data_IF_727131745559
#
_entry.id   IF_727131745559
#
_cell.length_a   1.000
_cell.length_b   1.000
_cell.length_c   1.000
_cell.angle_alpha   90.00
_cell.angle_beta   90.00
_cell.angle_gamma   90.00
#
_symmetry.space_group_name_H-M   'P 1'
#
loop_
_entity.id
_entity.type
_entity.pdbx_description
1 polymer ?
#
# COMPACT_ATOMS: atom_id res chain seq x y z
N UNK A 1 -7.98 53.21 30.73
CA UNK A 1 -6.45 53.12 29.43
C UNK A 1 -6.10 51.65 30.19
N UNK A 2 -6.71 51.27 31.11
CA UNK A 2 -6.47 49.43 31.41
C UNK A 2 -7.26 48.40 30.72
N UNK A 3 -8.57 48.73 30.06
CA UNK A 3 -9.31 47.40 29.69
C UNK A 3 -8.55 48.09 28.39
N UNK A 4 -7.82 48.77 27.38
CA UNK A 4 -6.67 48.90 26.22
C UNK A 4 -5.64 47.55 26.43
N UNK A 5 -4.79 47.68 27.40
CA UNK A 5 -4.35 46.89 27.96
C UNK A 5 -4.59 45.62 28.27
N UNK A 6 -5.47 45.24 28.93
CA UNK A 6 -5.94 43.87 28.71
C UNK A 6 -6.43 42.83 27.60
N UNK A 7 -6.92 44.11 26.73
CA UNK A 7 -6.83 43.26 24.91
C UNK A 7 -5.81 43.19 24.23
N UNK A 8 -4.64 44.09 24.69
CA UNK A 8 -3.33 44.23 23.94
C UNK A 8 -2.70 42.63 24.92
N UNK A 9 -2.66 42.26 25.97
CA UNK A 9 -1.99 41.22 26.51
C UNK A 9 -2.81 40.38 26.04
N UNK A 10 -4.00 40.16 26.03
CA UNK A 10 -5.10 38.92 25.46
C UNK A 10 -4.67 38.46 24.39
N UNK A 11 -4.33 39.41 23.25
CA UNK A 11 -4.03 39.43 21.48
C UNK A 11 -2.58 38.31 22.02
N UNK A 12 -1.83 39.52 22.50
CA UNK A 12 -0.43 38.86 22.69
C UNK A 12 0.23 37.10 23.38
N UNK A 13 -0.83 36.70 24.15
CA UNK A 13 -1.48 35.83 24.50
C UNK A 13 -1.88 34.59 23.93
N UNK A 14 -2.77 34.73 22.83
CA UNK A 14 -3.41 33.95 21.90
C UNK A 14 -2.73 33.97 20.23
N UNK A 15 -1.64 34.82 20.45
CA UNK A 15 -0.80 35.12 18.91
C UNK A 15 0.68 33.52 19.62
N UNK A 16 0.82 34.38 21.12
CA UNK A 16 2.28 32.99 21.38
C UNK A 16 1.71 31.86 21.13
N UNK A 17 -0.10 31.11 21.92
CA UNK A 17 -0.32 29.79 21.78
C UNK A 17 -0.45 29.65 20.49
N UNK A 18 -1.24 30.41 19.28
CA UNK A 18 -1.25 29.98 18.18
C UNK A 18 0.25 29.56 17.31
N UNK A 19 1.08 30.60 17.85
CA UNK A 19 2.65 30.29 17.28
C UNK A 19 2.90 28.94 17.71
N UNK A 20 2.84 28.82 18.95
CA UNK A 20 3.19 27.53 19.59
C UNK A 20 2.64 26.41 19.47
N UNK A 21 1.38 26.38 19.04
CA UNK A 21 0.58 25.27 18.23
C UNK A 21 1.28 25.14 16.93
N UNK A 22 1.60 25.92 16.39
CA UNK A 22 1.97 25.95 14.65
C UNK A 22 3.07 25.19 14.58
N UNK A 23 4.24 25.58 15.52
CA UNK A 23 5.71 25.05 15.83
C UNK A 23 5.34 23.74 16.59
N UNK A 24 4.73 23.18 16.92
CA UNK A 24 4.47 22.05 18.10
C UNK A 24 4.86 20.96 17.15
N UNK A 25 4.38 20.44 16.45
CA UNK A 25 4.74 19.18 15.36
C UNK A 25 6.41 19.88 14.84
N UNK A 26 6.82 20.23 14.76
CA UNK A 26 8.29 20.96 14.24
C UNK A 26 9.04 19.89 15.54
N UNK A 27 8.70 21.09 16.67
CA UNK A 27 9.24 20.94 17.97
C UNK A 27 9.27 19.31 18.42
N UNK A 28 8.16 18.54 18.16
CA UNK A 28 8.12 16.99 18.38
C UNK A 28 9.24 16.32 17.66
N UNK A 29 8.94 16.74 16.25
CA UNK A 29 10.12 15.86 15.79
C UNK A 29 11.33 16.33 15.54
N UNK A 30 11.42 17.47 16.20
CA UNK A 30 13.06 17.34 16.72
C UNK A 30 13.56 16.82 17.80
N UNK A 31 12.89 16.63 18.57
CA UNK A 31 12.90 15.83 20.07
C UNK A 31 12.92 14.14 19.82
N UNK A 32 11.98 13.81 19.33
CA UNK A 32 11.80 12.55 18.83
C UNK A 32 12.90 11.88 17.93
N UNK A 33 13.17 10.50 18.44
CA UNK A 33 14.36 9.77 17.77
C UNK A 33 13.67 9.12 16.41
N UNK A 34 14.46 8.91 15.46
CA UNK A 34 14.02 8.26 14.65
C UNK A 34 13.67 7.08 14.92
N UNK A 35 12.34 6.77 13.82
CA UNK A 35 11.88 5.67 13.94
C UNK A 35 12.39 4.34 12.29
N UNK A 36 12.64 3.54 12.07
CA UNK A 36 13.72 2.53 11.25
C UNK A 36 11.96 2.27 10.26
N UNK A 37 11.02 1.97 11.19
CA UNK A 37 9.65 1.53 10.76
C UNK A 37 8.17 2.44 11.46
N UNK A 38 7.40 2.35 10.58
CA UNK A 38 6.38 2.55 10.84
C UNK A 38 5.31 1.35 11.35
N UNK A 39 4.97 1.71 13.15
CA UNK A 39 4.11 0.86 13.94
C UNK A 39 2.59 0.94 13.40
N UNK A 40 2.14 2.04 12.76
CA UNK A 40 1.02 2.09 12.43
C UNK A 40 0.85 1.75 10.95
N UNK A 41 1.90 2.37 10.04
CA UNK A 41 1.79 1.66 8.67
C UNK A 41 2.33 0.44 7.68
N UNK A 42 3.15 -0.04 8.86
CA UNK A 42 4.01 -1.33 8.87
C UNK A 42 4.59 -1.35 7.54
N UNK A 43 5.52 -0.03 7.45
CA UNK A 43 6.35 0.07 6.08
C UNK A 43 7.58 0.84 7.09
N UNK A 44 8.94 0.13 6.54
CA UNK A 44 10.03 1.08 6.02
C UNK A 44 9.71 2.76 6.26
N UNK A 45 11.19 3.50 7.01
CA UNK A 45 10.40 5.34 7.00
C UNK A 45 11.93 5.68 6.11
N UNK A 46 11.67 6.14 5.27
CA UNK A 46 12.51 6.83 5.15
C UNK A 46 13.66 7.38 5.80
N UNK A 47 15.44 7.58 5.69
CA UNK A 47 16.47 7.57 6.58
C UNK A 47 16.92 9.13 6.01
N UNK A 48 17.40 10.15 6.99
CA UNK A 48 18.06 11.08 6.54
C UNK A 48 18.88 10.64 5.72
N UNK A 49 19.00 12.02 4.83
CA UNK A 49 19.52 11.63 3.81
C UNK A 49 21.23 12.16 3.67
N UNK A 50 22.30 11.36 3.47
CA UNK A 50 23.37 11.98 3.10
C UNK A 50 23.74 13.13 2.43
N UNK A 51 24.82 14.28 3.19
CA UNK A 51 25.39 15.65 2.37
C UNK A 51 25.58 15.01 0.87
N UNK A 52 24.64 15.91 -0.06
CA UNK A 52 25.18 15.08 -1.28
C UNK A 52 26.39 15.68 -2.06
N UNK A 53 27.14 14.63 -3.05
CA UNK A 53 28.79 14.48 -2.96
C UNK A 53 28.84 14.79 -4.34
N UNK A 54 27.56 14.43 -5.17
CA UNK A 54 27.77 15.02 -6.79
C UNK A 54 26.53 15.76 -7.30
N UNK A 55 26.61 16.19 -8.80
CA UNK A 55 25.50 17.70 -9.28
C UNK A 55 24.08 16.91 -9.25
N UNK A 56 24.15 15.09 -9.58
CA UNK A 56 22.77 14.35 -9.47
C UNK A 56 22.56 14.39 -8.03
N UNK A 57 23.38 13.88 -6.92
CA UNK A 57 22.92 13.66 -5.84
C UNK A 57 22.15 15.00 -5.24
N UNK A 58 22.55 15.90 -5.44
CA UNK A 58 22.39 17.36 -5.29
C UNK A 58 20.74 17.52 -5.70
N UNK A 59 20.95 17.26 -6.71
CA UNK A 59 19.40 17.53 -7.82
C UNK A 59 18.19 16.60 -7.46
N UNK A 60 18.76 15.75 -6.64
CA UNK A 60 18.00 14.32 -5.78
C UNK A 60 17.65 14.65 -4.51
N UNK A 61 18.56 15.75 -4.08
CA UNK A 61 18.33 15.77 -2.51
C UNK A 61 17.26 16.29 -1.33
N UNK A 62 16.46 17.46 -2.75
CA UNK A 62 15.22 18.15 -1.92
C UNK A 62 14.57 16.97 -1.64
N UNK A 63 14.07 16.22 -3.04
CA UNK A 63 13.01 14.84 -2.79
C UNK A 63 13.57 13.82 -1.73
N UNK A 64 14.88 13.59 -1.28
CA UNK A 64 14.93 12.96 -0.42
C UNK A 64 14.77 13.25 1.12
N UNK A 65 15.17 14.22 0.85
CA UNK A 65 14.90 15.67 2.26
C UNK A 65 13.23 15.65 2.88
N UNK A 66 12.42 15.62 1.74
CA UNK A 66 11.05 15.54 1.89
C UNK A 66 10.12 14.56 2.09
N UNK A 67 11.18 13.60 1.33
CA UNK A 67 10.16 12.03 1.59
C UNK A 67 10.91 11.60 3.29
N UNK A 68 12.26 12.34 3.68
CA UNK A 68 12.45 12.14 5.29
C UNK A 68 11.34 12.75 5.79
N UNK A 69 10.93 13.88 5.68
CA UNK A 69 10.59 14.98 7.01
C UNK A 69 9.03 14.84 6.62
N UNK A 70 8.58 13.81 5.65
CA UNK A 70 7.26 13.43 5.42
C UNK A 70 6.97 12.30 6.49
N UNK A 71 8.00 11.69 6.78
CA UNK A 71 7.95 10.01 7.51
C UNK A 71 8.11 10.64 9.05
N UNK A 72 8.84 11.80 8.99
CA UNK A 72 9.53 12.07 10.72
C UNK A 72 9.02 13.08 11.30
N UNK A 73 8.62 14.20 10.83
CA UNK A 73 7.49 15.16 11.35
C UNK A 73 6.52 14.56 12.80
N UNK A 74 6.69 15.54 13.59
CA UNK A 74 6.33 15.32 14.82
C UNK A 74 4.78 14.82 14.93
N UNK A 75 4.31 14.22 15.99
CA UNK A 75 3.34 13.78 15.87
C UNK A 75 2.23 13.44 14.93
N UNK A 76 2.87 13.03 13.58
CA UNK A 76 2.35 12.28 12.28
C UNK A 76 1.58 11.01 12.56
N UNK A 77 2.20 9.89 13.03
CA UNK A 77 1.43 8.44 13.45
C UNK A 77 0.06 9.07 14.36
N UNK A 78 -0.05 10.03 15.33
CA UNK A 78 -1.02 10.00 16.40
C UNK A 78 -2.36 11.19 15.32
N UNK A 79 -1.51 11.64 14.31
CA UNK A 79 -2.61 12.54 13.58
C UNK A 79 -3.23 11.56 12.37
N UNK A 80 -2.32 10.86 11.67
CA UNK A 80 -2.51 9.85 10.76
C UNK A 80 -3.68 8.78 11.42
N UNK A 81 -3.17 7.79 12.57
CA UNK A 81 -4.03 7.41 13.28
C UNK A 81 -5.89 7.68 13.46
N UNK A 82 -5.51 8.96 14.10
CA UNK A 82 -7.23 9.68 14.76
C UNK A 82 -7.76 9.88 13.01
N UNK A 83 -7.17 10.44 12.03
CA UNK A 83 -7.34 11.07 10.83
C UNK A 83 -8.37 9.23 10.51
N UNK A 84 -7.88 8.27 10.36
CA UNK A 84 -8.42 6.79 9.77
C UNK A 84 -9.36 6.60 11.08
N UNK A 85 -9.28 6.48 11.98
CA UNK A 85 -10.60 6.52 12.99
C UNK A 85 -11.72 6.78 12.49
N UNK A 86 -11.19 8.21 12.34
CA UNK A 86 -12.34 9.30 12.23
C UNK A 86 -13.57 8.86 10.53
N UNK A 87 -12.54 8.73 9.57
CA UNK A 87 -12.71 8.65 8.31
C UNK A 87 -12.93 7.26 8.43
N UNK A 88 -13.09 6.13 8.91
CA UNK A 88 -13.88 4.94 9.41
C UNK A 88 -15.22 5.13 9.50
N UNK A 89 -14.87 5.74 10.33
CA UNK A 89 -16.54 5.93 10.92
C UNK A 89 -17.71 6.99 9.97
N UNK A 90 -17.03 7.71 9.34
CA UNK A 90 -17.46 8.33 8.23
C UNK A 90 -17.71 8.09 6.93
N UNK A 91 -17.01 7.19 6.49
CA UNK A 91 -17.30 6.92 5.18
C UNK A 91 -16.33 5.41 5.25
N UNK A 92 -17.16 4.62 4.20
CA UNK A 92 -17.57 3.53 3.53
C UNK A 92 -16.82 3.00 2.67
N UNK A 93 -15.66 3.95 2.01
CA UNK A 93 -15.17 3.95 1.40
C UNK A 93 -13.56 4.42 1.66
N UNK A 94 -12.75 3.34 1.41
CA UNK A 94 -10.78 3.66 1.47
C UNK A 94 -10.68 4.93 1.61
N UNK A 95 -9.70 5.07 2.05
CA UNK A 95 -8.87 6.56 1.81
C UNK A 95 -7.65 6.28 0.89
N UNK A 96 -6.95 5.09 1.19
CA UNK A 96 -6.12 4.65 0.30
C UNK A 96 -6.32 3.91 -1.02
N UNK A 97 -5.45 4.53 -1.72
CA UNK A 97 -5.80 4.21 -3.24
C UNK A 97 -5.75 3.06 -3.70
N UNK A 98 -5.59 2.25 -3.28
CA UNK A 98 -4.72 0.90 -3.47
C UNK A 98 -5.44 -0.50 -2.35
N UNK A 99 -6.68 0.32 -1.88
CA UNK A 99 -7.42 -0.70 -0.74
C UNK A 99 -8.80 -0.63 -0.88
N UNK A 100 -9.75 -1.59 -0.74
CA UNK A 100 -10.71 -1.64 -0.61
C UNK A 100 -11.60 -2.16 0.01
N UNK A 101 -12.71 -1.65 1.24
CA UNK A 101 -13.14 -2.54 2.12
C UNK A 101 -14.28 -3.00 1.40
N UNK A 102 -14.39 -4.51 2.26
CA UNK A 102 -15.05 -5.63 2.46
C UNK A 102 -16.09 -5.20 3.64
N UNK A 103 -17.01 -6.43 3.77
CA UNK A 103 -18.08 -6.66 4.61
C UNK A 103 -17.03 -6.68 5.91
N UNK A 104 -17.83 -6.43 6.98
CA UNK A 104 -17.30 -6.42 8.09
C UNK A 104 -15.90 -5.91 8.11
N UNK A 105 -15.52 -4.78 7.76
CA UNK A 105 -14.12 -4.36 7.78
C UNK A 105 -13.14 -4.60 7.31
N UNK A 106 -13.52 -5.79 6.14
CA UNK A 106 -12.11 -6.57 5.76
C UNK A 106 -11.43 -5.68 4.58
N UNK A 107 -10.07 -5.97 4.86
CA UNK A 107 -9.75 -5.01 3.61
C UNK A 107 -9.02 -5.88 2.52
N UNK A 108 -9.11 -5.14 1.72
CA UNK A 108 -8.52 -5.86 0.34
C UNK A 108 -7.75 -5.25 -0.84
N UNK A 109 -6.38 -5.41 -0.81
CA UNK A 109 -5.32 -4.88 -2.08
C UNK A 109 -6.23 -4.90 -3.04
N UNK A 110 -6.05 -3.59 -3.37
CA UNK A 110 -6.23 -2.99 -5.58
C UNK A 110 -7.91 -2.12 -4.77
N UNK A 111 -8.47 -2.31 -6.31
CA UNK A 111 -9.35 -1.54 -6.36
C UNK A 111 -10.20 -2.08 -7.60
N UNK A 112 -11.49 -2.62 -7.45
CA UNK A 112 -12.17 -2.85 -8.52
C UNK A 112 -12.73 -2.04 -9.77
N UNK A 113 -12.27 -0.38 -9.75
CA UNK A 113 -12.32 0.54 -10.66
C UNK A 113 -11.68 -0.33 -12.09
N UNK A 114 -12.48 -0.20 -13.03
CA UNK A 114 -11.90 -0.65 -14.68
C UNK A 114 -10.32 -0.28 -14.92
N UNK A 115 -9.63 -0.88 -15.24
CA UNK A 115 -8.29 -0.47 -15.43
C UNK A 115 -7.06 -0.08 -14.53
N UNK A 116 -7.40 -0.49 -13.15
CA UNK A 116 -6.92 -0.59 -12.19
C UNK A 116 -5.55 -1.66 -12.43
N UNK A 117 -4.07 -1.29 -12.61
CA UNK A 117 -2.87 -2.52 -12.78
C UNK A 117 -2.15 -2.12 -11.97
N UNK A 118 -1.89 -1.21 -10.39
CA UNK A 118 -0.77 -0.77 -9.79
C UNK A 118 -0.82 -2.10 -8.99
N UNK A 119 -1.06 -3.24 -8.85
CA UNK A 119 -0.63 -4.52 -7.99
C UNK A 119 -1.19 -5.66 -8.75
N UNK A 120 -1.31 -5.90 -9.96
CA UNK A 120 -1.53 -6.89 -11.02
C UNK A 120 -2.85 -7.05 -10.77
N UNK A 121 -4.07 -6.11 -10.71
CA UNK A 121 -5.24 -6.11 -10.37
C UNK A 121 -5.90 -7.71 -9.91
N UNK A 122 -5.88 -7.79 -8.30
CA UNK A 122 -6.02 -9.02 -7.81
C UNK A 122 -7.66 -9.37 -7.64
N UNK A 123 -8.28 -8.15 -8.27
CA UNK A 123 -9.85 -8.03 -8.09
C UNK A 123 -10.50 -8.54 -9.17
N UNK A 124 -9.79 -8.01 -10.14
CA UNK A 124 -9.77 -9.47 -11.78
C UNK A 124 -9.69 -10.38 -11.84
N UNK A 125 -8.65 -11.14 -11.08
CA UNK A 125 -8.10 -12.44 -10.65
C UNK A 125 -9.94 -12.84 -9.79
N UNK A 126 -9.67 -12.54 -8.63
CA UNK A 126 -11.00 -13.30 -8.03
C UNK A 126 -12.24 -12.98 -8.48
N UNK A 127 -12.49 -11.92 -9.36
CA UNK A 127 -13.83 -11.90 -10.36
C UNK A 127 -13.65 -12.92 -11.75
N UNK A 128 -12.34 -13.45 -12.12
CA UNK A 128 -12.05 -14.26 -13.34
C UNK A 128 -12.35 -13.21 -14.00
N UNK A 129 -11.61 -12.39 -14.50
CA UNK A 129 -11.62 -11.60 -15.65
C UNK A 129 -10.35 -11.72 -16.07
N UNK A 130 -9.33 -12.27 -15.49
CA UNK A 130 -7.75 -12.23 -15.81
C UNK A 130 -7.39 -13.36 -16.19
N UNK A 131 -8.07 -14.01 -17.53
CA UNK A 131 -8.15 -15.44 -18.12
C UNK A 131 -6.92 -15.18 -19.47
N UNK A 132 -6.10 -15.99 -19.21
CA UNK A 132 -5.12 -16.79 -20.36
C UNK A 132 -5.94 -17.04 -21.64
N UNK A 133 -5.03 -16.56 -22.86
CA UNK A 133 -4.79 -17.17 -24.04
C UNK A 133 -4.44 -18.35 -24.26
N UNK A 134 -4.64 -19.33 -25.25
CA UNK A 134 -3.96 -20.41 -25.26
C UNK A 134 -2.83 -20.39 -25.58
N UNK A 135 -2.19 -19.30 -26.44
CA UNK A 135 -0.88 -18.81 -26.38
C UNK A 135 -0.09 -18.95 -25.01
N UNK A 136 -0.33 -17.49 -24.72
CA UNK A 136 -0.02 -17.32 -22.96
C UNK A 136 0.26 -18.66 -22.04
N UNK A 137 -1.06 -19.67 -22.14
CA UNK A 137 -0.65 -20.77 -21.23
C UNK A 137 0.18 -22.34 -21.87
N UNK A 138 0.55 -21.99 -23.30
CA UNK A 138 1.45 -22.78 -24.33
C UNK A 138 2.57 -22.18 -23.28
N UNK A 139 3.05 -20.91 -23.30
CA UNK A 139 4.21 -20.34 -22.69
C UNK A 139 4.46 -20.34 -21.49
N UNK A 140 3.38 -20.87 -20.86
CA UNK A 140 3.82 -21.13 -19.48
C UNK A 140 4.20 -22.29 -19.23
N UNK A 141 3.29 -23.28 -20.04
CA UNK A 141 3.52 -24.45 -19.90
C UNK A 141 5.10 -25.03 -20.31
N UNK A 142 5.31 -24.58 -21.49
CA UNK A 142 6.91 -24.49 -21.80
C UNK A 142 8.52 -24.19 -21.04
N UNK A 143 8.03 -23.10 -20.22
CA UNK A 143 8.68 -22.40 -19.26
C UNK A 143 9.00 -23.35 -17.81
N UNK A 144 7.74 -23.72 -17.76
CA UNK A 144 7.54 -24.85 -16.60
C UNK A 144 8.42 -26.46 -17.02
N UNK A 145 7.70 -26.99 -17.45
CA UNK A 145 8.24 -27.98 -18.38
C UNK A 145 10.39 -28.14 -18.28
N UNK A 146 10.48 -26.90 -19.11
CA UNK A 146 12.00 -26.16 -19.37
C UNK A 146 12.39 -26.30 -17.80
N UNK A 147 11.98 -25.71 -16.84
CA UNK A 147 12.96 -25.75 -15.54
C UNK A 147 12.85 -26.79 -14.71
N UNK A 148 12.06 -27.78 -15.26
CA UNK A 148 11.35 -29.18 -14.61
C UNK A 148 12.42 -30.47 -15.08
N UNK A 149 12.91 -29.87 -15.98
CA UNK A 149 14.01 -30.63 -16.75
C UNK A 149 15.20 -30.38 -16.94
N UNK A 150 15.42 -29.18 -16.19
CA UNK A 150 16.76 -28.25 -16.15
C UNK A 150 17.56 -29.17 -14.79
N UNK A 151 15.86 -29.00 -13.61
CA UNK A 151 16.40 -29.68 -12.43
C UNK A 151 15.84 -30.90 -12.40
N UNK A 152 15.72 -31.79 -12.98
CA UNK A 152 15.37 -32.87 -13.38
C UNK A 152 17.17 -33.51 -13.61
N UNK A 153 17.41 -33.09 -14.46
CA UNK A 153 19.26 -33.26 -15.55
C UNK A 153 20.05 -33.32 -14.00
N UNK A 154 19.89 -32.17 -12.89
CA UNK A 154 20.57 -31.90 -11.50
C UNK A 154 20.50 -33.21 -10.85
N UNK A 155 19.45 -34.04 -10.48
CA UNK A 155 18.68 -34.84 -9.45
C UNK A 155 18.20 -33.93 -9.12
N UNK A 156 17.39 -33.13 -9.08
CA UNK A 156 16.87 -31.90 -8.14
C UNK A 156 15.24 -32.12 -8.48
N UNK A 157 14.02 -32.20 -7.47
CA UNK A 157 12.90 -32.46 -7.50
C UNK A 157 12.27 -30.73 -7.91
N UNK A 158 11.44 -30.33 -8.55
CA UNK A 158 10.71 -29.96 -8.82
C UNK A 158 9.70 -29.78 -8.28
N UNK A 159 9.04 -28.56 -7.72
CA UNK A 159 7.41 -28.44 -7.21
C UNK A 159 7.01 -27.31 -7.52
N UNK A 160 5.67 -27.24 -8.61
CA UNK A 160 5.11 -25.82 -9.03
C UNK A 160 3.84 -25.80 -7.71
N UNK A 161 3.76 -24.65 -6.71
CA UNK A 161 2.67 -24.52 -6.31
C UNK A 161 2.00 -22.80 -6.38
N UNK A 162 0.47 -23.22 -6.62
CA UNK A 162 0.05 -21.47 -6.64
C UNK A 162 -0.36 -21.34 -5.10
N UNK A 163 -0.03 -20.30 -5.02
CA UNK A 163 -0.42 -19.91 -3.58
C UNK A 163 -1.94 -19.35 -4.15
N UNK A 164 -3.16 -19.28 -3.51
CA UNK A 164 -4.37 -18.61 -3.36
C UNK A 164 -4.12 -17.43 -2.30
N UNK A 165 -4.82 -15.99 -3.16
CA UNK A 165 -4.81 -14.71 -2.59
C UNK A 165 -6.12 -14.24 -1.87
N UNK A 166 -5.69 -13.71 -1.01
CA UNK A 166 -6.86 -13.09 -0.42
C UNK A 166 -8.37 -13.20 -0.84
N UNK A 167 -8.15 -12.80 -2.18
CA UNK A 167 -9.64 -12.52 -2.95
C UNK A 167 -10.32 -13.40 -2.71
N UNK A 168 -9.49 -14.76 -3.33
CA UNK A 168 -10.11 -15.95 -4.31
C UNK A 168 -10.56 -16.53 -2.94
N UNK A 169 -10.36 -16.58 -1.81
CA UNK A 169 -10.50 -17.19 -0.65
C UNK A 169 -11.16 -16.55 0.27
N UNK A 170 -11.22 -15.72 0.38
CA UNK A 170 -12.60 -14.60 1.11
C UNK A 170 -13.67 -13.83 0.12
N UNK A 171 -14.02 -14.58 -1.13
CA UNK A 171 -14.49 -13.57 -2.05
C UNK A 171 -15.95 -12.98 -1.53
N UNK A 172 -16.37 -13.72 -0.35
CA UNK A 172 -17.78 -13.59 0.07
C UNK A 172 -17.52 -12.34 1.30
N UNK A 173 -15.98 -11.92 1.35
CA UNK A 173 -16.44 -10.60 2.36
C UNK A 173 -16.06 -9.27 1.36
N UNK A 174 -15.80 -9.85 -0.01
CA UNK A 174 -16.05 -8.47 -1.17
C UNK A 174 -17.33 -7.68 -1.03
N UNK A 175 -17.54 -6.50 -1.32
CA UNK A 175 -18.57 -5.82 -1.58
C UNK A 175 -19.53 -6.54 -2.28
N UNK A 176 -21.11 -6.37 -1.84
CA UNK A 176 -22.20 -7.02 -2.71
C UNK A 176 -21.85 -6.91 -4.31
N UNK A 177 -21.50 -5.98 -4.95
CA UNK A 177 -21.42 -5.43 -6.45
C UNK A 177 -20.03 -6.10 -7.63
N UNK A 178 -19.10 -6.52 -6.60
CA UNK A 178 -18.10 -7.25 -6.88
C UNK A 178 -18.72 -9.12 -7.08
N UNK A 179 -18.65 -9.29 -8.36
CA UNK A 179 -19.64 -10.99 -9.23
C UNK A 179 -18.31 -11.55 -9.76
N UNK A 180 -18.68 -12.63 -9.59
CA UNK A 180 -17.33 -13.64 -10.80
C UNK A 180 -17.96 -13.36 -12.52
N UNK A 181 -17.25 -12.67 -13.38
CA UNK A 181 -17.75 -12.93 -14.48
C UNK A 181 -17.64 -14.03 -15.18
N UNK A 182 -16.53 -15.45 -15.05
CA UNK A 182 -16.69 -16.39 -15.86
C UNK A 182 -16.54 -17.54 -14.75
N UNK A 183 -17.13 -18.95 -15.11
CA UNK A 183 -17.06 -19.94 -14.24
C UNK A 183 -15.71 -20.42 -14.27
N UNK A 184 -14.72 -20.30 -14.44
CA UNK A 184 -13.53 -20.64 -14.72
C UNK A 184 -12.54 -19.78 -14.42
N UNK A 185 -11.72 -19.63 -13.15
CA UNK A 185 -10.41 -18.86 -13.14
C UNK A 185 -8.96 -18.87 -13.78
N UNK A 186 -7.98 -18.14 -14.14
CA UNK A 186 -7.29 -18.26 -14.68
C UNK A 186 -5.57 -19.31 -14.10
N UNK A 187 -6.37 -19.71 -13.09
CA UNK A 187 -5.50 -20.84 -12.30
C UNK A 187 -6.12 -21.99 -12.32
N UNK A 188 -7.74 -22.34 -12.56
CA UNK A 188 -8.18 -23.63 -13.77
C UNK A 188 -7.84 -23.51 -14.95
N UNK A 189 -7.57 -22.62 -15.80
CA UNK A 189 -6.91 -23.02 -17.09
C UNK A 189 -5.70 -23.56 -17.17
N UNK A 190 -4.57 -22.91 -16.33
CA UNK A 190 -3.76 -23.22 -16.05
C UNK A 190 -3.45 -24.43 -15.84
N UNK A 191 -4.41 -25.11 -14.50
CA UNK A 191 -3.69 -26.12 -14.08
C UNK A 191 -4.60 -27.44 -14.95
N UNK A 192 -5.52 -27.29 -15.68
CA UNK A 192 -5.99 -27.95 -16.67
C UNK A 192 -5.63 -28.13 -18.24
N UNK A 193 -4.72 -26.74 -18.36
CA UNK A 193 -3.75 -27.03 -19.67
C UNK A 193 -2.77 -27.61 -19.40
N UNK A 194 -1.66 -27.74 -17.96
CA UNK A 194 -1.12 -28.18 -17.81
C UNK A 194 -1.34 -29.93 -17.61
N UNK A 195 -2.08 -30.36 -17.05
CA UNK A 195 -2.94 -31.70 -16.93
C UNK A 195 -3.18 -32.22 -18.42
N UNK A 196 -3.26 -31.50 -19.29
CA UNK A 196 -3.54 -32.16 -20.80
C UNK A 196 -2.40 -32.25 -21.50
N UNK A 197 -0.72 -31.50 -21.46
CA UNK A 197 -0.07 -31.25 -22.04
C UNK A 197 1.26 -31.07 -21.77
N UNK A 198 1.35 -31.57 -20.52
CA UNK A 198 2.95 -31.97 -19.84
C UNK A 198 2.88 -33.34 -18.72
#
# INVERSE_FOLDING_TARGET
MQEAKSGVIGNAVLTAFFVLFLFLPLIVGVLEKDKLASSSEKRSLATFPSFPQTIDQLIQYPSSLNAYYADHFGLREFFTQRYFRFMKKFSESSQVDHVTIGKDGWLFLGSAKPGYDKYEDPFGDAMHANLYSEEELKQFSEALVSINRRLAEQGVAYLFVLAPNKHTIYFEQMPEHIVKQNPYSAADQLFEYLTKHT
#
